data_IF_187744077061
#
_entry.id   IF_187744077061
#
_cell.length_a   1.000
_cell.length_b   1.000
_cell.length_c   1.000
_cell.angle_alpha   90.00
_cell.angle_beta   90.00
_cell.angle_gamma   90.00
#
_symmetry.space_group_name_H-M   'P 1'
#
loop_
_entity.id
_entity.type
_entity.pdbx_description
1 polymer ?
#
# COMPACT_ATOMS: atom_id res chain seq x y z
N UNK A 1 -18.27 15.40 -12.47
CA UNK A 1 -17.03 15.46 -12.18
C UNK A 1 -15.91 14.88 -12.53
N UNK A 2 -14.88 15.68 -13.12
CA UNK A 2 -13.88 14.68 -14.30
C UNK A 2 -12.87 13.59 -13.12
N UNK A 3 -12.65 12.65 -13.47
CA UNK A 3 -11.38 12.03 -12.93
C UNK A 3 -10.23 12.78 -12.17
N UNK A 4 -9.91 13.73 -12.57
CA UNK A 4 -8.62 14.90 -12.79
C UNK A 4 -9.13 15.90 -11.62
N UNK A 5 -10.53 16.01 -11.86
CA UNK A 5 -10.74 17.22 -10.63
C UNK A 5 -10.89 16.44 -9.23
N UNK A 6 -11.58 15.31 -9.29
CA UNK A 6 -11.65 14.92 -7.93
C UNK A 6 -10.21 14.42 -7.36
N UNK A 7 -9.50 13.65 -8.21
CA UNK A 7 -7.62 13.26 -7.95
C UNK A 7 -7.39 14.50 -6.81
N UNK A 8 -7.40 16.08 -7.85
CA UNK A 8 -6.58 17.15 -7.32
C UNK A 8 -7.57 17.54 -6.07
N UNK A 9 -8.73 17.35 -5.68
CA UNK A 9 -9.96 18.04 -4.77
C UNK A 9 -9.01 16.71 -3.47
N UNK A 10 -9.01 15.61 -3.58
CA UNK A 10 -8.55 14.65 -2.88
C UNK A 10 -7.12 14.66 -2.26
N UNK A 11 -6.38 14.95 -2.93
CA UNK A 11 -4.77 15.15 -2.68
C UNK A 11 -4.82 16.64 -1.90
N UNK A 12 -5.86 17.75 -2.48
CA UNK A 12 -5.45 18.59 -0.82
C UNK A 12 -6.26 18.26 0.22
N UNK A 13 -7.29 17.40 0.09
CA UNK A 13 -8.00 17.40 1.48
C UNK A 13 -7.01 15.93 2.06
N UNK A 14 -6.17 15.32 1.51
CA UNK A 14 -5.28 14.84 2.33
C UNK A 14 -4.06 15.53 2.53
N UNK A 15 -3.71 16.80 2.55
CA UNK A 15 -2.54 18.02 2.50
C UNK A 15 -1.58 17.60 1.61
N UNK A 16 -1.76 17.15 0.11
CA UNK A 16 -1.32 16.92 -0.94
C UNK A 16 -1.02 18.08 -1.67
N UNK A 17 -0.12 18.73 -2.51
CA UNK A 17 -0.15 19.53 -3.33
C UNK A 17 0.17 19.46 -4.35
N UNK A 18 0.53 18.04 -4.87
CA UNK A 18 1.44 17.45 -6.09
C UNK A 18 0.60 17.52 -7.41
N UNK A 19 1.52 17.59 -8.48
CA UNK A 19 0.47 17.51 -9.74
C UNK A 19 -0.10 15.85 -9.37
N UNK A 20 -1.44 15.63 -10.00
CA UNK A 20 -2.28 14.67 -10.30
C UNK A 20 -1.69 13.48 -11.38
N UNK A 21 -1.16 14.40 -12.66
CA UNK A 21 -1.03 13.61 -13.29
C UNK A 21 -0.12 12.10 -13.55
N UNK A 22 0.88 12.23 -12.29
CA UNK A 22 1.14 10.66 -12.41
C UNK A 22 0.39 9.67 -12.06
N UNK A 23 -0.43 9.78 -11.12
CA UNK A 23 -1.59 8.62 -10.41
C UNK A 23 -2.67 8.56 -11.92
N UNK A 24 -3.08 9.38 -12.58
CA UNK A 24 -3.27 9.27 -13.29
C UNK A 24 -3.09 8.31 -14.68
N UNK A 25 -1.66 8.66 -14.78
CA UNK A 25 -1.05 8.02 -15.73
C UNK A 25 -1.15 6.24 -15.08
N UNK A 26 -0.89 6.27 -14.37
CA UNK A 26 -0.72 4.89 -13.36
C UNK A 26 -2.24 4.28 -13.48
N UNK A 27 -3.53 5.26 -13.12
CA UNK A 27 -4.86 4.73 -13.44
C UNK A 27 -5.17 4.35 -14.91
N UNK A 28 -4.69 5.10 -15.52
CA UNK A 28 -5.34 4.78 -17.31
C UNK A 28 -3.80 3.41 -17.35
N UNK A 29 -2.89 3.03 -16.83
CA UNK A 29 -2.38 1.92 -17.44
C UNK A 29 -2.87 0.67 -16.45
N UNK A 30 -3.91 1.03 -15.26
CA UNK A 30 -4.45 0.03 -14.94
C UNK A 30 -5.43 -0.87 -15.43
N UNK A 31 -6.15 0.18 -15.91
CA UNK A 31 -7.11 -0.13 -16.38
C UNK A 31 -7.08 -0.75 -18.22
N UNK A 32 -5.90 -0.11 -18.90
CA UNK A 32 -5.38 -0.95 -19.44
C UNK A 32 -4.61 -2.47 -19.22
N UNK A 33 -4.28 -3.15 -18.28
CA UNK A 33 -3.75 -4.42 -17.96
C UNK A 33 -5.31 -4.55 -17.93
N UNK A 34 -5.97 -4.10 -16.89
CA UNK A 34 -7.25 -5.23 -16.42
C UNK A 34 -7.71 -6.05 -17.22
N UNK A 35 -7.83 -5.25 -18.40
CA UNK A 35 -8.91 -6.55 -19.44
C UNK A 35 -8.21 -7.33 -19.59
N UNK A 36 -6.70 -7.46 -19.36
CA UNK A 36 -6.01 -8.96 -20.13
C UNK A 36 -5.99 -9.57 -18.40
N UNK A 37 -5.90 -9.07 -17.15
CA UNK A 37 -5.05 -9.94 -16.26
C UNK A 37 -6.00 -9.68 -14.86
N UNK A 38 -6.97 -8.92 -14.92
CA UNK A 38 -8.11 -8.68 -13.40
C UNK A 38 -7.17 -8.65 -12.26
N UNK A 39 -6.63 -7.59 -12.38
CA UNK A 39 -5.96 -6.44 -11.48
C UNK A 39 -6.40 -6.22 -10.10
N UNK A 40 -7.99 -5.74 -10.57
CA UNK A 40 -8.87 -4.99 -9.69
C UNK A 40 -10.30 -5.69 -10.66
N UNK A 41 -11.40 -5.60 -9.66
CA UNK A 41 -12.60 -5.34 -9.96
C UNK A 41 -12.93 -3.84 -10.21
N UNK A 42 -12.37 -2.94 -9.97
CA UNK A 42 -12.55 -1.64 -10.34
C UNK A 42 -12.41 -1.33 -11.67
N UNK A 43 -13.07 -1.14 -12.49
CA UNK A 43 -13.12 -0.47 -14.07
C UNK A 43 -13.23 0.96 -14.51
N UNK A 44 -14.19 1.58 -13.40
CA UNK A 44 -13.96 2.86 -13.65
C UNK A 44 -12.85 3.74 -13.46
N UNK A 45 -12.31 4.88 -14.14
CA UNK A 45 -11.35 5.96 -13.86
C UNK A 45 -11.81 6.99 -12.59
N UNK A 46 -12.76 7.10 -11.98
CA UNK A 46 -13.59 7.65 -10.68
C UNK A 46 -13.45 6.64 -9.84
N UNK A 47 -13.80 5.76 -9.78
CA UNK A 47 -13.48 4.41 -8.35
C UNK A 47 -12.14 4.25 -8.46
N UNK A 48 -11.28 4.17 -9.59
CA UNK A 48 -9.79 4.28 -9.23
C UNK A 48 -9.25 4.94 -8.52
N UNK A 49 -9.56 6.61 -8.89
CA UNK A 49 -9.28 7.81 -7.75
C UNK A 49 -10.00 7.06 -6.36
N UNK A 50 -10.83 6.81 -5.62
CA UNK A 50 -11.08 7.17 -4.64
C UNK A 50 -11.39 5.68 -3.77
N UNK A 51 -11.17 4.84 -5.03
CA UNK A 51 -10.71 3.44 -4.37
C UNK A 51 -9.35 3.17 -4.15
N UNK A 52 -8.82 3.72 -5.12
CA UNK A 52 -7.01 2.94 -5.20
C UNK A 52 -6.45 3.96 -4.64
N UNK A 53 -6.29 4.98 -5.55
CA UNK A 53 -5.26 5.97 -5.35
C UNK A 53 -5.67 6.90 -3.73
N UNK A 54 -6.72 7.62 -3.83
CA UNK A 54 -6.76 8.13 -2.49
C UNK A 54 -7.15 7.55 -1.14
N UNK A 55 -7.43 6.02 -1.06
CA UNK A 55 -7.48 4.93 0.21
C UNK A 55 -5.98 4.99 0.45
N UNK A 56 -5.27 4.41 -0.64
CA UNK A 56 -3.90 4.10 -0.44
C UNK A 56 -2.40 5.39 0.09
N UNK A 57 -3.25 6.91 -0.52
CA UNK A 57 -2.84 7.79 -0.24
C UNK A 57 -3.16 8.41 1.64
N UNK A 58 -4.12 7.93 1.86
CA UNK A 58 -4.63 7.97 3.33
C UNK A 58 -3.77 7.57 4.28
N UNK A 59 -3.44 7.02 4.51
CA UNK A 59 -2.88 6.37 4.83
C UNK A 59 -0.94 6.86 5.48
N UNK A 60 -0.71 7.89 4.20
CA UNK A 60 0.63 8.40 4.37
C UNK A 60 0.95 8.79 5.69
N UNK A 61 0.11 9.33 6.46
CA UNK A 61 0.73 10.06 8.29
C UNK A 61 0.61 8.67 8.94
N UNK A 62 0.74 7.76 8.61
CA UNK A 62 0.48 6.55 9.59
C UNK A 62 1.71 5.64 9.26
N UNK A 63 3.11 6.35 8.31
CA UNK A 63 4.00 5.33 7.40
C UNK A 63 4.89 5.52 8.28
N UNK A 64 5.80 5.08 8.92
CA UNK A 64 7.24 5.49 9.92
C UNK A 64 8.51 4.81 8.51
N UNK A 65 9.10 6.00 8.71
CA UNK A 65 10.73 5.89 7.89
C UNK A 65 10.09 6.47 7.13
N UNK A 66 11.41 5.99 6.31
CA UNK A 66 11.95 6.16 4.53
C UNK A 66 11.92 5.10 3.57
N UNK A 67 12.00 3.90 4.36
CA UNK A 67 12.22 1.90 3.68
C UNK A 67 10.57 1.42 3.90
N UNK A 68 10.43 1.38 2.81
CA UNK A 68 8.72 1.17 2.71
C UNK A 68 9.02 -0.73 2.17
N UNK A 69 8.15 -1.97 2.44
CA UNK A 69 8.03 -3.00 1.61
C UNK A 69 6.22 -3.21 1.43
N UNK A 70 5.86 -3.16 0.74
CA UNK A 70 4.57 -3.36 0.11
C UNK A 70 4.23 -4.71 -0.27
N UNK A 71 3.77 -5.71 0.83
CA UNK A 71 3.99 -7.35 0.41
C UNK A 71 2.53 -7.60 0.11
N UNK A 72 2.69 -8.62 -1.17
CA UNK A 72 1.52 -8.81 -2.04
C UNK A 72 0.77 -7.57 -2.98
N UNK A 73 2.00 -6.72 -3.08
CA UNK A 73 1.42 -5.45 -3.73
C UNK A 73 0.52 -5.07 -4.64
N UNK A 74 -0.04 -6.76 -5.76
CA UNK A 74 -0.91 -6.75 -6.58
C UNK A 74 -0.81 -5.40 -7.81
N UNK A 75 -1.64 -5.29 -8.01
CA UNK A 75 -1.87 -3.83 -8.87
C UNK A 75 -0.69 -2.35 -8.21
N UNK A 76 0.30 -2.52 -7.33
CA UNK A 76 0.99 -1.56 -7.01
C UNK A 76 0.06 -0.74 -5.59
N UNK A 77 -0.79 -1.56 -4.76
CA UNK A 77 -1.34 -0.74 -3.47
C UNK A 77 -1.07 -1.48 -2.33
N UNK A 78 -0.62 -0.52 -1.28
CA UNK A 78 -0.18 1.02 -1.47
C UNK A 78 1.06 1.47 -2.45
N UNK A 79 1.99 0.59 -2.50
CA UNK A 79 2.82 1.19 -2.53
C UNK A 79 3.46 2.24 -3.92
N UNK A 80 2.89 1.83 -4.86
CA UNK A 80 2.75 2.73 -6.37
C UNK A 80 2.63 4.12 -5.97
N UNK A 81 1.67 4.19 -4.95
CA UNK A 81 0.89 5.66 -5.07
C UNK A 81 2.13 5.98 -3.52
N UNK A 82 2.27 5.99 -2.45
CA UNK A 82 2.88 6.13 -1.46
C UNK A 82 4.72 6.21 -2.33
N UNK A 83 5.04 5.47 -3.33
CA UNK A 83 6.14 6.01 -3.88
C UNK A 83 6.38 7.61 -4.78
N UNK A 84 4.80 7.34 -5.44
CA UNK A 84 4.60 8.83 -6.56
C UNK A 84 4.53 10.02 -5.03
N UNK A 85 4.05 9.24 -4.17
CA UNK A 85 3.89 11.03 -3.07
C UNK A 85 5.00 11.04 -3.06
N UNK A 86 5.76 10.62 -2.47
CA UNK A 86 7.40 10.70 -1.59
C UNK A 86 8.41 9.65 -2.65
N UNK A 87 8.86 10.86 -3.40
CA UNK A 87 10.15 10.22 -4.55
C UNK A 87 11.59 9.94 -3.47
N UNK A 88 11.35 10.79 -2.07
CA UNK A 88 12.70 10.74 -1.13
C UNK A 88 12.08 9.39 -0.46
N UNK A 89 11.75 8.48 -0.89
CA UNK A 89 11.22 7.17 0.05
C UNK A 89 11.46 5.93 -0.68
N UNK A 90 12.66 4.95 -0.46
CA UNK A 90 12.06 3.60 -0.85
C UNK A 90 11.32 3.07 -0.42
N UNK A 91 10.67 2.28 -2.21
CA UNK A 91 9.91 1.70 -1.90
C UNK A 91 9.95 0.27 -2.48
N UNK A 92 9.84 -0.84 -1.83
CA UNK A 92 10.36 -2.06 -2.24
C UNK A 92 8.48 -2.92 -2.87
N UNK A 93 8.09 -3.01 -3.89
CA UNK A 93 6.71 -3.79 -3.91
C UNK A 93 7.37 -5.36 -4.39
N UNK A 94 6.85 -6.50 -3.68
CA UNK A 94 7.09 -7.55 -3.11
C UNK A 94 6.03 -8.10 -3.83
N UNK A 95 5.49 -9.01 -5.01
CA UNK A 95 4.61 -9.86 -4.90
C UNK A 95 5.39 -11.32 -5.77
N UNK A 96 4.51 -12.64 -4.94
CA UNK A 96 4.91 -14.09 -6.02
C UNK A 96 4.32 -14.26 -7.02
N UNK A 97 3.07 -13.45 -7.82
CA UNK A 97 2.71 -13.67 -8.91
C UNK A 97 3.19 -12.46 -9.73
N UNK A 98 4.01 -13.72 -11.18
CA UNK A 98 4.61 -12.79 -11.70
C UNK A 98 4.03 -12.69 -12.63
N UNK A 99 2.79 -12.47 -13.24
CA UNK A 99 1.65 -11.04 -14.00
C UNK A 99 1.61 -10.01 -13.33
N UNK A 100 2.13 -9.96 -12.14
CA UNK A 100 1.59 -8.67 -11.27
C UNK A 100 2.42 -7.68 -11.26
N UNK A 101 3.76 -8.69 -10.89
CA UNK A 101 5.07 -8.38 -11.03
C UNK A 101 5.58 -7.88 -12.63
N UNK A 102 5.00 -8.26 -13.47
CA UNK A 102 5.14 -7.53 -14.85
C UNK A 102 4.50 -6.18 -15.02
N UNK A 103 3.19 -6.29 -14.47
CA UNK A 103 2.49 -4.96 -14.14
C UNK A 103 3.67 -3.43 -13.41
N UNK A 104 3.73 -3.99 -12.20
CA UNK A 104 4.60 -3.27 -11.51
C UNK A 104 5.84 -2.87 -12.40
N UNK A 105 6.56 -3.69 -13.20
CA UNK A 105 7.85 -3.15 -13.73
C UNK A 105 7.48 -2.47 -15.00
N UNK A 106 6.51 -2.69 -15.25
CA UNK A 106 5.64 -1.46 -16.27
C UNK A 106 5.59 0.00 -15.82
N UNK A 107 4.60 -0.30 -14.47
CA UNK A 107 4.23 0.64 -14.15
C UNK A 107 5.55 1.33 -13.23
N UNK A 108 6.39 0.96 -13.07
CA UNK A 108 7.77 1.88 -12.98
C UNK A 108 8.30 2.15 -13.75
N UNK A 109 8.93 1.70 -15.17
CA UNK A 109 8.68 1.93 -15.85
C UNK A 109 8.63 3.72 -16.41
N UNK A 110 7.19 3.53 -16.87
CA UNK A 110 5.93 4.65 -17.33
C UNK A 110 6.13 5.51 -17.30
N UNK A 111 6.06 5.55 -15.32
CA UNK A 111 5.72 6.74 -14.18
C UNK A 111 7.45 7.33 -13.97
N UNK A 112 8.78 6.28 -14.56
CA UNK A 112 9.89 6.33 -14.00
C UNK A 112 10.18 7.02 -12.38
N UNK A 113 9.66 5.73 -11.80
CA UNK A 113 10.01 6.12 -10.42
C UNK A 113 11.19 4.88 -10.09
N UNK A 114 12.40 5.71 -9.92
CA UNK A 114 13.86 5.69 -9.81
C UNK A 114 13.72 5.01 -8.04
N UNK A 115 12.65 5.26 -7.19
CA UNK A 115 12.51 5.15 -6.16
C UNK A 115 11.89 3.61 -5.64
N UNK A 116 11.61 3.17 -6.96
CA UNK A 116 10.78 1.85 -6.59
C UNK A 116 11.67 0.50 -7.50
N UNK A 117 11.72 -0.46 -6.16
CA UNK A 117 12.26 -1.45 -6.61
C UNK A 117 10.97 -2.81 -6.71
N UNK A 118 11.07 -3.76 -7.57
CA UNK A 118 10.00 -4.73 -7.96
C UNK A 118 10.56 -6.55 -7.82
N UNK A 119 10.20 -6.50 -6.50
CA UNK A 119 10.36 -7.75 -6.25
C UNK A 119 9.61 -9.10 -6.71
N UNK A 120 9.85 -10.70 -7.50
CA UNK A 120 9.20 -11.46 -7.88
C UNK A 120 10.02 -12.53 -6.84
N UNK A 121 9.25 -12.32 -5.50
CA UNK A 121 9.20 -13.89 -4.48
C UNK A 121 8.36 -13.97 -3.57
N UNK A 122 8.08 -15.05 -2.84
CA UNK A 122 7.18 -15.01 -2.15
C UNK A 122 7.74 -14.16 -0.81
N UNK A 123 6.96 -14.44 0.13
CA UNK A 123 7.90 -12.97 1.40
C UNK A 123 8.56 -13.68 1.96
N UNK A 124 8.13 -14.71 2.47
CA UNK A 124 9.04 -15.87 2.87
C UNK A 124 10.17 -16.67 2.73
N UNK A 125 10.09 -16.57 1.09
CA UNK A 125 11.61 -16.81 0.56
C UNK A 125 12.35 -16.03 0.25
N UNK A 126 12.18 -14.85 0.16
CA UNK A 126 13.11 -13.60 0.26
C UNK A 126 13.68 -12.93 1.58
N UNK A 127 14.98 -12.55 1.15
CA UNK A 127 15.93 -11.77 2.65
C UNK A 127 16.24 -10.78 1.71
N UNK A 128 15.84 -9.85 2.61
CA UNK A 128 16.71 -7.96 2.67
C UNK A 128 17.67 -7.33 3.02
N UNK A 129 18.75 -7.20 2.50
CA UNK A 129 20.09 -7.19 2.88
C UNK A 129 19.95 -5.69 4.03
N UNK A 130 18.91 -4.83 3.81
CA UNK A 130 18.32 -4.49 4.97
C UNK A 130 17.23 -4.05 5.12
N UNK A 131 16.80 -4.15 6.84
CA UNK A 131 15.19 -4.61 6.82
C UNK A 131 14.39 -3.02 6.89
N UNK A 132 13.08 -3.24 6.72
CA UNK A 132 12.40 -1.91 6.08
C UNK A 132 11.49 -1.07 7.51
N UNK A 133 11.56 0.06 7.70
CA UNK A 133 10.93 0.50 8.43
C UNK A 133 9.11 0.78 8.44
N UNK A 134 8.21 0.10 7.49
CA UNK A 134 7.29 0.04 7.28
C UNK A 134 7.07 -1.20 6.70
N UNK A 135 6.38 -1.58 6.72
CA UNK A 135 6.01 -3.42 6.01
C UNK A 135 4.18 -2.72 5.87
N UNK A 136 3.70 -2.82 4.80
CA UNK A 136 2.44 -2.55 4.39
C UNK A 136 1.76 -3.19 3.46
N UNK A 137 0.58 -3.82 4.02
CA UNK A 137 -0.37 -4.69 3.56
C UNK A 137 -1.78 -4.58 3.25
N UNK A 138 -2.74 -4.61 1.55
CA UNK A 138 -3.62 -4.33 1.58
C UNK A 138 -4.14 -5.89 1.11
N UNK A 139 -5.74 -5.96 1.83
CA UNK A 139 -6.41 -7.08 1.17
C UNK A 139 -5.54 -8.05 0.54
N UNK A 140 -4.74 -8.86 1.11
CA UNK A 140 -3.92 -9.86 0.97
C UNK A 140 -4.24 -11.36 1.65
N UNK A 141 -4.06 -11.19 3.01
CA UNK A 141 -3.80 -12.06 3.91
C UNK A 141 -4.48 -12.00 5.25
N UNK A 142 -4.60 -12.59 6.55
CA UNK A 142 -4.82 -12.58 7.39
C UNK A 142 -3.46 -11.74 8.27
N UNK A 143 -4.01 -10.74 9.61
CA UNK A 143 -2.96 -10.01 10.02
C UNK A 143 -1.74 -11.57 10.75
N UNK A 144 -2.13 -12.69 11.37
CA UNK A 144 -1.02 -13.88 11.44
C UNK A 144 -0.15 -14.20 10.20
N UNK A 145 -0.62 -14.22 9.11
CA UNK A 145 -0.18 -14.51 8.02
C UNK A 145 0.84 -13.09 7.36
N UNK A 146 0.30 -12.43 7.38
CA UNK A 146 1.16 -10.68 7.29
C UNK A 146 2.58 -10.98 8.25
N UNK A 147 2.52 -11.41 9.59
CA UNK A 147 3.35 -11.17 10.41
C UNK A 147 4.48 -12.06 10.82
N UNK A 148 4.20 -13.25 10.40
CA UNK A 148 4.51 -14.92 10.55
C UNK A 148 5.55 -14.78 8.42
N UNK A 149 4.81 -14.06 7.54
CA UNK A 149 5.36 -13.88 6.32
C UNK A 149 6.98 -12.87 6.30
N UNK A 150 6.48 -11.94 7.27
CA UNK A 150 7.17 -10.91 7.21
C UNK A 150 8.38 -10.44 8.32
N UNK A 151 8.05 -11.00 9.53
CA UNK A 151 8.87 -10.69 10.42
C UNK A 151 10.44 -10.57 10.38
N UNK A 152 11.24 -11.66 9.11
CA UNK A 152 12.18 -10.86 9.23
C UNK A 152 12.62 -10.16 8.19
N UNK A 153 11.77 -9.10 7.93
CA UNK A 153 12.19 -8.03 6.94
C UNK A 153 11.83 -6.50 7.52
N UNK A 154 11.08 -6.70 8.77
CA UNK A 154 10.47 -5.42 9.60
C UNK A 154 11.85 -5.11 10.20
N UNK A 155 12.14 -4.27 10.40
CA UNK A 155 13.01 -3.48 11.19
C UNK A 155 12.94 -3.47 12.81
N UNK A 156 13.60 -3.64 13.64
CA UNK A 156 14.02 -3.60 15.34
C UNK A 156 12.73 -2.83 15.72
N UNK A 157 12.69 -1.65 15.60
CA UNK A 157 11.93 -0.61 15.53
C UNK A 157 10.96 -0.05 14.55
N UNK A 158 11.14 -1.08 13.42
CA UNK A 158 9.82 -0.86 12.62
C UNK A 158 8.53 -1.13 12.95
N UNK A 159 7.45 -1.11 11.98
CA UNK A 159 5.36 -1.97 11.99
C UNK A 159 5.08 -1.84 10.90
N UNK A 160 3.93 -2.77 11.19
CA UNK A 160 3.25 -3.40 9.97
C UNK A 160 1.82 -2.45 9.88
N UNK A 161 1.33 -2.42 8.58
CA UNK A 161 0.21 -1.45 8.76
C UNK A 161 -0.76 -2.06 7.58
N UNK A 162 -1.28 -3.48 8.19
CA UNK A 162 -2.46 -3.90 7.34
C UNK A 162 -3.79 -2.49 7.47
N UNK A 163 -4.39 -2.58 5.64
CA UNK A 163 -5.17 -2.06 5.35
C UNK A 163 -6.62 -2.16 5.11
N UNK A 164 -7.74 -2.76 6.15
CA UNK A 164 -9.02 -2.93 6.38
C UNK A 164 -9.95 -2.39 6.67
N UNK A 165 -10.87 -2.58 5.97
CA UNK A 165 -12.38 -1.73 5.98
C UNK A 165 -13.03 -1.92 7.70
N UNK A 166 -13.45 -2.75 7.78
CA UNK A 166 -13.66 -2.97 9.46
C UNK A 166 -13.24 -4.28 9.92
N UNK A 167 -12.06 -4.32 10.56
CA UNK A 167 -11.54 -5.41 11.04
C UNK A 167 -12.42 -6.17 12.03
N UNK A 168 -12.61 -7.75 12.45
CA UNK A 168 -13.05 -8.53 13.25
C UNK A 168 -12.85 -8.63 14.30
N UNK A 169 -13.72 -9.15 15.31
CA UNK A 169 -12.59 -9.22 17.25
C UNK A 169 -11.89 -10.52 17.05
N UNK A 170 -12.46 -11.31 16.14
CA UNK A 170 -11.25 -12.43 16.09
C UNK A 170 -10.15 -12.29 15.54
N UNK A 171 -9.81 -11.48 13.95
CA UNK A 171 -8.66 -10.63 13.55
C UNK A 171 -7.98 -10.36 14.83
N UNK A 172 -8.63 -9.11 15.39
CA UNK A 172 -7.62 -8.63 16.42
C UNK A 172 -6.94 -9.30 17.40
N UNK A 173 -8.22 -10.00 17.84
CA UNK A 173 -7.27 -11.21 19.01
C UNK A 173 -6.20 -12.08 19.05
N UNK A 174 -6.26 -12.18 17.52
CA UNK A 174 -5.52 -12.89 16.68
C UNK A 174 -3.73 -12.20 16.89
N UNK A 175 -3.75 -11.15 17.40
CA UNK A 175 -2.76 -10.32 16.83
C UNK A 175 -1.36 -10.61 18.56
N UNK A 176 -0.41 -11.41 18.32
CA UNK A 176 -0.07 -11.41 18.63
C UNK A 176 1.50 -10.22 19.58
N UNK A 177 1.03 -9.32 19.38
CA UNK A 177 1.40 -7.94 19.86
C UNK A 177 0.98 -6.82 20.21
N UNK A 178 1.21 -5.77 20.08
CA UNK A 178 0.71 -4.64 20.85
C UNK A 178 0.42 -3.41 19.25
N UNK A 179 -0.62 -3.19 19.36
CA UNK A 179 -1.24 -2.91 17.98
C UNK A 179 -1.93 -1.49 18.00
N UNK A 180 -2.27 -0.55 17.63
CA UNK A 180 -3.40 0.66 17.44
C UNK A 180 -4.46 0.09 15.87
N UNK A 181 -5.48 0.98 16.46
CA UNK A 181 -6.34 0.73 15.35
C UNK A 181 -6.52 2.40 14.79
N UNK A 182 -6.32 2.43 13.87
CA UNK A 182 -6.44 4.20 13.26
C UNK A 182 -7.63 4.15 12.08
N UNK A 183 -8.80 4.66 11.71
CA UNK A 183 -10.21 4.95 11.74
C UNK A 183 -9.46 6.02 10.48
N UNK A 184 -9.48 5.95 9.19
CA UNK A 184 -9.56 6.96 8.19
C UNK A 184 -10.63 7.38 7.30
N UNK A 185 -10.89 8.42 6.83
CA UNK A 185 -11.60 8.70 5.92
C UNK A 185 -11.02 9.02 4.85
N UNK A 186 -11.45 8.54 3.34
CA UNK A 186 -11.06 8.47 2.00
C UNK A 186 -12.26 9.83 1.55
N UNK A 187 -11.50 10.79 0.82
CA UNK A 187 -12.05 11.75 -0.01
C UNK A 187 -12.70 10.97 -0.90
N UNK A 188 -13.72 11.00 -1.14
CA UNK A 188 -14.76 10.91 -2.26
C UNK A 188 -15.26 9.16 -2.46
N UNK A 189 -14.71 8.66 -0.80
CA UNK A 189 -15.56 7.19 -0.92
C UNK A 189 -16.03 7.04 0.65
N UNK A 190 -17.42 6.69 0.44
CA UNK A 190 -18.23 6.53 1.69
C UNK A 190 -18.01 4.83 2.08
N UNK A 191 -17.41 4.27 2.33
CA UNK A 191 -16.91 3.47 3.30
C UNK A 191 -15.73 3.20 4.50
N UNK A 192 -16.30 2.59 5.51
CA UNK A 192 -15.52 2.48 6.89
C UNK A 192 -14.01 2.35 5.93
N UNK A 193 -12.74 3.29 6.60
CA UNK A 193 -11.90 2.10 6.32
C UNK A 193 -11.03 2.39 7.65
N UNK A 194 -9.86 1.48 7.76
CA UNK A 194 -9.19 1.14 9.06
C UNK A 194 -7.43 1.35 8.68
N UNK A 195 -6.58 1.55 9.52
CA UNK A 195 -5.21 0.36 9.41
C UNK A 195 -5.57 0.03 10.57
N UNK A 196 -4.71 -0.89 10.83
CA UNK A 196 -3.63 -1.98 11.92
C UNK A 196 -2.50 -2.06 11.72
N UNK A 197 -2.13 -0.98 13.07
CA UNK A 197 -0.74 -0.61 13.10
C UNK A 197 -0.02 -1.56 14.24
N UNK A 198 0.92 -2.75 14.03
CA UNK A 198 1.31 -3.42 15.00
C UNK A 198 3.02 -2.60 15.32
N UNK A 199 3.66 -3.03 16.13
CA UNK A 199 4.81 -2.49 16.27
C UNK A 199 5.54 -4.03 16.57
N UNK A 200 7.21 -3.53 15.68
CA UNK A 200 7.65 -4.92 16.02
C UNK A 200 8.51 -4.98 17.16
N UNK A 201 8.08 -3.83 17.95
CA UNK A 201 9.17 -3.75 19.61
C UNK A 201 8.44 -4.26 20.75
N UNK A 202 8.75 -4.94 21.75
CA UNK A 202 8.58 -5.36 23.16
C UNK A 202 7.84 -3.91 23.42
N UNK A 203 7.00 -3.39 23.36
CA UNK A 203 6.35 -2.78 24.41
C UNK A 203 6.33 -3.75 25.37
N UNK A 204 6.68 -3.57 26.70
CA UNK A 204 6.57 -4.25 27.68
C UNK A 204 5.57 -3.57 27.99
N UNK A 205 3.97 -4.00 28.22
CA UNK A 205 3.45 -3.55 28.84
C UNK A 205 3.33 -3.10 30.31
N UNK A 206 2.97 -1.96 30.50
CA UNK A 206 2.83 -1.32 31.84
C UNK A 206 2.89 -2.57 32.69
#
# INVERSE_FOLDING_TARGET
MTAETLLSQGLSALGLSQDPAPWLTWAQLLLHWNRAYNLTAIDQLEEVVSHHILDSLAILPMIQGRRIIDVGSGAGLPGLMLAIARPDWNITLLDGNGKKTRFLQEARRVLKLANVSVVHARAQAWQADVRFDTVTCRALCTIEELLDWTRHLVADDGQWLAMKGRPTDEELAAIPAAFEITRYRVPGLDAERSVIRIHNGNQESP
#
